data_IF_557878526110
#
_entry.id   IF_557878526110
#
_cell.length_a   1.000
_cell.length_b   1.000
_cell.length_c   1.000
_cell.angle_alpha   90.00
_cell.angle_beta   90.00
_cell.angle_gamma   90.00
#
_symmetry.space_group_name_H-M   'P 1'
#
loop_
_entity.id
_entity.type
_entity.pdbx_description
1 polymer ?
#
# COMPACT_ATOMS: atom_id res chain seq x y z
N UNK A 1 -6.72 -1.25 14.62
CA UNK A 1 -5.31 -1.30 13.67
C UNK A 1 -4.14 -0.83 14.65
N UNK A 2 -3.12 -1.61 14.05
CA UNK A 2 -1.65 -1.25 14.79
C UNK A 2 -1.10 0.10 13.86
N UNK A 3 -0.24 1.06 15.09
CA UNK A 3 0.33 2.25 14.09
C UNK A 3 1.35 1.72 13.09
N UNK A 4 1.04 2.65 12.31
CA UNK A 4 2.14 2.26 10.62
C UNK A 4 1.66 2.52 9.63
N UNK A 5 2.20 1.77 8.15
CA UNK A 5 1.86 1.93 7.16
C UNK A 5 1.32 1.05 6.98
N UNK A 6 -0.68 1.07 5.92
CA UNK A 6 -1.74 0.05 5.71
C UNK A 6 -1.17 0.49 3.82
N UNK A 7 -0.93 -0.65 3.29
CA UNK A 7 -1.55 -0.68 1.95
C UNK A 7 -2.42 -1.77 1.70
N UNK A 8 -3.48 -1.49 0.65
CA UNK A 8 -4.29 -2.44 -0.16
C UNK A 8 -4.08 -2.31 -1.53
N UNK A 9 -3.96 -3.96 -2.06
CA UNK A 9 -3.73 -3.88 -3.26
C UNK A 9 -4.04 -5.58 -3.84
N UNK A 10 -4.04 -5.41 -4.78
CA UNK A 10 -4.40 -6.37 -5.90
C UNK A 10 -3.45 -7.12 -6.97
N UNK A 11 -3.32 -8.29 -7.85
CA UNK A 11 -2.77 -8.37 -8.55
C UNK A 11 -2.66 -7.95 -9.97
N UNK A 12 -4.47 -8.22 -10.13
CA UNK A 12 -4.98 -7.91 -11.17
C UNK A 12 -5.19 -6.25 -11.58
N UNK A 13 -4.60 -5.45 -10.66
CA UNK A 13 -3.84 -4.17 -10.93
C UNK A 13 -2.86 -4.00 -11.39
N UNK A 14 -3.06 -2.78 -12.58
CA UNK A 14 -1.90 -2.48 -13.30
C UNK A 14 -0.95 -1.52 -12.30
N UNK A 15 -1.51 -0.55 -11.72
CA UNK A 15 -0.73 0.29 -10.56
C UNK A 15 -0.53 -0.11 -9.42
N UNK A 16 -1.11 -1.47 -9.10
CA UNK A 16 -0.45 -2.27 -7.93
C UNK A 16 0.40 -3.17 -8.38
N UNK A 17 1.01 -3.47 -9.44
CA UNK A 17 2.12 -3.99 -9.86
C UNK A 17 3.57 -2.94 -10.15
N UNK A 18 2.85 -1.86 -10.82
CA UNK A 18 3.99 -0.65 -10.83
C UNK A 18 4.40 -0.39 -9.69
N UNK A 19 3.38 -0.53 -8.18
CA UNK A 19 4.38 -0.33 -6.95
C UNK A 19 4.63 -1.10 -6.27
N UNK A 20 5.12 -2.11 -6.76
CA UNK A 20 5.88 -3.33 -6.01
C UNK A 20 7.33 -3.36 -5.52
N UNK A 21 7.94 -2.44 -6.10
CA UNK A 21 9.48 -2.14 -5.56
C UNK A 21 9.19 -0.86 -4.83
N UNK A 22 7.98 -0.06 -4.69
CA UNK A 22 8.08 1.12 -3.60
C UNK A 22 7.56 0.31 -2.44
N UNK A 23 6.59 -0.96 -2.50
CA UNK A 23 6.16 -1.69 -1.58
C UNK A 23 7.34 -1.98 -0.34
N UNK A 24 8.36 -2.89 -1.33
CA UNK A 24 9.37 -3.30 -0.84
C UNK A 24 10.28 -2.14 0.35
N UNK A 25 10.26 -1.04 -0.36
CA UNK A 25 10.97 -0.10 0.11
C UNK A 25 10.33 0.15 1.40
N UNK A 26 9.48 0.76 1.42
CA UNK A 26 8.55 1.11 2.90
C UNK A 26 8.10 0.11 3.54
N UNK A 27 8.38 -1.55 3.40
CA UNK A 27 8.11 -2.54 4.29
C UNK A 27 10.33 -2.51 5.12
N UNK A 28 10.86 -2.03 4.41
CA UNK A 28 12.17 -1.68 4.53
C UNK A 28 12.47 -0.62 5.37
N UNK A 29 12.18 0.17 4.97
CA UNK A 29 12.13 1.59 5.66
C UNK A 29 11.29 2.19 6.99
N UNK A 30 10.16 1.99 6.46
CA UNK A 30 9.13 2.83 7.53
C UNK A 30 8.43 2.00 7.99
N UNK A 31 8.67 0.40 7.73
CA UNK A 31 7.14 -0.99 8.45
C UNK A 31 5.84 -0.50 7.59
N UNK A 32 5.78 -1.44 6.77
CA UNK A 32 4.97 -1.60 5.94
C UNK A 32 3.36 -2.61 6.21
N UNK A 33 2.31 -2.69 6.29
CA UNK A 33 1.70 -3.75 6.48
C UNK A 33 0.97 -4.01 4.93
N UNK A 34 0.98 -4.87 3.89
CA UNK A 34 -0.06 -4.91 2.83
C UNK A 34 -0.82 -6.37 2.75
N UNK A 35 -2.16 -5.66 2.64
CA UNK A 35 -3.09 -6.87 1.93
C UNK A 35 -3.35 -6.87 1.16
N UNK A 36 -3.22 -8.18 0.58
CA UNK A 36 -3.54 -8.47 -0.91
C UNK A 36 -5.08 -9.16 -1.27
N UNK A 37 -5.56 -8.76 -2.35
CA UNK A 37 -7.32 -8.89 -2.13
C UNK A 37 -7.55 -9.78 -3.08
N UNK A 38 -6.45 -10.51 -3.89
CA UNK A 38 -6.82 -11.41 -5.50
C UNK A 38 -5.53 -12.76 -5.58
N UNK A 39 -4.30 -12.19 -4.92
CA UNK A 39 -3.17 -13.43 -4.89
C UNK A 39 -2.32 -13.49 -3.47
N UNK A 40 -2.69 -13.93 -2.68
CA UNK A 40 -1.95 -14.14 -1.41
C UNK A 40 -0.31 -14.19 -1.43
N UNK A 41 0.03 -14.70 -3.13
CA UNK A 41 1.41 -14.42 -3.38
C UNK A 41 1.95 -12.97 -3.61
N UNK A 42 1.43 -12.23 -4.05
CA UNK A 42 1.24 -10.78 -4.23
C UNK A 42 1.52 -9.75 -2.96
N UNK A 43 2.29 -8.93 -3.32
CA UNK A 43 3.24 -8.21 -4.05
C UNK A 43 4.40 -9.24 -4.32
N UNK A 44 4.92 -9.86 -2.76
CA UNK A 44 5.97 -10.84 -2.51
C UNK A 44 5.76 -11.78 -1.76
N UNK A 45 6.60 -12.95 -1.62
CA UNK A 45 6.21 -13.79 -0.31
C UNK A 45 7.05 -13.58 1.31
N UNK A 46 6.53 -12.68 1.82
CA UNK A 46 6.99 -11.57 2.77
C UNK A 46 6.00 -11.88 3.88
N UNK A 47 6.79 -11.62 5.23
CA UNK A 47 6.22 -11.50 6.41
C UNK A 47 5.44 -10.03 6.84
N UNK A 48 5.57 -8.90 6.18
CA UNK A 48 4.73 -7.68 5.32
C UNK A 48 3.42 -7.96 5.04
N UNK A 49 3.44 -9.12 4.34
CA UNK A 49 2.39 -9.68 3.53
C UNK A 49 1.10 -10.26 4.17
N UNK A 50 -0.39 -9.74 3.82
CA UNK A 50 -1.27 -10.02 4.71
C UNK A 50 -2.51 -10.61 3.32
N UNK A 51 -2.90 -11.83 3.49
CA UNK A 51 -4.00 -12.52 2.61
C UNK A 51 -4.96 -11.50 2.88
N UNK A 52 -5.56 -11.36 1.92
CA UNK A 52 -7.21 -10.76 2.03
C UNK A 52 -8.38 -10.65 0.87
N UNK A 53 -8.00 -11.90 0.64
CA UNK A 53 -8.66 -12.26 -1.02
C UNK A 53 -10.01 -12.58 -0.15
N UNK A 54 -10.70 -12.68 0.74
CA UNK A 54 -11.62 -12.43 1.71
C UNK A 54 -12.51 -10.97 0.97
N UNK A 55 -11.70 -10.13 1.39
CA UNK A 55 -11.77 -8.85 1.10
C UNK A 55 -12.30 -7.88 2.82
N UNK A 56 -12.04 -8.85 3.63
CA UNK A 56 -12.42 -8.08 5.25
C UNK A 56 -11.73 -7.20 5.36
N UNK A 57 -10.75 -6.38 4.57
CA UNK A 57 -9.54 -5.21 5.11
C UNK A 57 -10.64 -4.14 4.48
N UNK A 58 -10.44 -4.60 3.06
CA UNK A 58 -11.25 -3.35 2.21
C UNK A 58 -12.93 -3.27 2.86
N UNK A 59 -13.78 -3.87 3.40
CA UNK A 59 -14.75 -3.36 3.76
C UNK A 59 -14.50 -2.67 4.98
N UNK A 60 -13.43 -3.18 5.84
CA UNK A 60 -13.40 -2.54 6.99
C UNK A 60 -12.43 -1.08 7.23
N UNK A 61 -11.99 -1.02 5.99
CA UNK A 61 -11.80 0.42 5.67
C UNK A 61 -12.24 1.33 4.82
N UNK A 62 -13.35 1.03 4.28
CA UNK A 62 -14.09 2.11 3.36
C UNK A 62 -13.57 2.14 1.76
N UNK A 63 -13.08 1.35 1.46
CA UNK A 63 -12.05 1.19 0.06
C UNK A 63 -12.86 1.10 -1.07
N UNK A 64 -12.38 2.05 -1.92
CA UNK A 64 -13.63 1.77 -2.81
C UNK A 64 -12.10 1.71 -4.22
N UNK A 65 -10.58 2.09 -4.30
CA UNK A 65 -9.87 1.35 -5.16
C UNK A 65 -8.22 1.04 -4.66
N UNK A 66 -7.82 0.52 -5.31
CA UNK A 66 -6.53 -0.46 -5.18
C UNK A 66 -5.59 0.33 -6.07
N UNK A 67 -3.90 0.45 -5.70
CA UNK A 67 -3.74 0.64 -4.80
C UNK A 67 -4.28 1.71 -3.50
N UNK A 68 -4.19 1.72 -2.54
CA UNK A 68 -4.32 2.39 -1.64
C UNK A 68 -3.56 2.13 -0.11
N UNK A 69 -2.67 3.74 -0.06
CA UNK A 69 -2.12 3.32 0.59
C UNK A 69 -2.04 4.38 2.34
N UNK A 70 -2.46 4.05 3.88
CA UNK A 70 -3.17 4.35 4.78
C UNK A 70 -2.12 4.35 5.83
N UNK A 71 -2.25 5.60 6.36
CA UNK A 71 -1.50 5.50 7.64
C UNK A 71 -2.03 5.44 8.96
N UNK A 72 -1.47 5.29 9.92
CA UNK A 72 -2.55 4.97 11.48
C UNK A 72 -1.56 5.42 12.44
N UNK A 73 -2.10 6.45 13.80
CA UNK A 73 -1.44 6.92 14.26
C UNK A 73 -2.24 6.71 16.25
N UNK A 74 -1.81 6.33 17.00
CA UNK A 74 -2.81 6.07 17.87
C UNK A 74 -4.24 4.79 17.82
N UNK A 75 -4.25 4.18 16.31
CA UNK A 75 -5.24 3.14 16.34
C UNK A 75 -5.97 3.67 15.22
N UNK A 76 -6.20 5.29 14.75
CA UNK A 76 -6.66 5.76 13.88
C UNK A 76 -6.40 6.32 12.71
N UNK A 77 -6.87 5.98 11.56
CA UNK A 77 -6.20 7.04 10.76
C UNK A 77 -6.30 8.36 10.28
N UNK A 78 -5.30 8.43 9.97
CA UNK A 78 -4.70 10.16 10.11
C UNK A 78 -4.18 10.78 9.11
N UNK A 79 -4.47 9.16 7.80
CA UNK A 79 -4.47 9.67 6.25
C UNK A 79 -4.51 8.74 5.55
N UNK A 80 -4.66 8.72 3.89
CA UNK A 80 -4.95 7.91 2.90
C UNK A 80 -4.32 8.63 1.76
N UNK A 81 -4.47 7.70 0.78
CA UNK A 81 -4.05 8.18 -0.65
C UNK A 81 -4.39 6.71 -1.70
N UNK A 82 -4.62 7.03 -3.02
CA UNK A 82 -5.77 6.14 -3.68
C UNK A 82 -4.80 6.09 -5.13
N UNK A 83 -4.35 5.37 -5.63
CA UNK A 83 -3.44 5.02 -6.87
C UNK A 83 -1.76 5.39 -6.18
N UNK A 84 -1.12 5.59 -7.36
CA UNK A 84 0.15 5.99 -7.26
C UNK A 84 0.46 7.25 -7.71
N UNK A 85 0.93 8.01 -6.85
CA UNK A 85 1.18 9.40 -6.64
C UNK A 85 2.50 9.22 -5.48
N UNK A 86 3.76 9.88 -6.45
CA UNK A 86 4.72 9.23 -5.40
C UNK A 86 4.89 10.79 -4.12
N UNK A 87 4.70 11.65 -4.72
CA UNK A 87 4.82 12.83 -3.99
C UNK A 87 4.33 12.92 -3.31
N UNK A 88 2.13 12.40 -3.04
CA UNK A 88 1.40 11.69 -1.84
C UNK A 88 1.85 10.69 -0.92
N UNK A 89 2.77 9.66 -1.90
CA UNK A 89 2.83 8.74 -1.05
C UNK A 89 4.33 8.78 -0.25
N UNK A 90 5.31 9.87 -0.51
CA UNK A 90 6.19 10.23 0.31
C UNK A 90 5.89 11.12 1.50
N UNK A 91 5.42 11.62 1.19
CA UNK A 91 4.20 12.80 2.45
C UNK A 91 3.16 12.17 3.29
N UNK A 92 2.75 10.76 3.08
CA UNK A 92 1.65 10.05 3.87
C UNK A 92 3.11 9.32 4.84
N UNK A 93 4.17 8.92 4.12
CA UNK A 93 4.87 7.69 4.81
C UNK A 93 6.07 8.36 5.48
N UNK A 94 6.37 9.78 5.16
CA UNK A 94 7.97 10.49 5.44
C UNK A 94 8.71 10.25 4.93
N UNK A 95 8.76 8.98 4.00
CA UNK A 95 9.98 8.67 3.31
C UNK A 95 10.01 9.38 1.89
N UNK A 96 11.53 9.56 1.64
CA UNK A 96 11.40 10.29 0.16
C UNK A 96 12.67 9.42 -0.87
N UNK A 97 12.34 9.62 -1.98
CA UNK A 97 13.04 8.90 -3.09
C UNK A 97 12.14 7.66 -3.61
N UNK A 98 11.02 7.73 -3.09
CA UNK A 98 10.28 6.54 -3.76
C UNK A 98 9.96 6.05 -5.19
N UNK A 99 10.37 4.84 -5.42
CA UNK A 99 10.52 4.22 -6.84
C UNK A 99 11.04 5.31 -7.84
N UNK A 100 12.10 5.36 -7.97
CA UNK A 100 13.12 6.88 -8.54
C UNK A 100 12.76 6.43 -10.49
N UNK A 101 12.54 5.04 -10.75
CA UNK A 101 12.69 4.31 -11.79
C UNK A 101 11.10 4.51 -12.48
N UNK A 102 10.16 4.76 -11.27
CA UNK A 102 8.99 5.11 -11.96
C UNK A 102 7.87 5.94 -12.79
N UNK A 103 6.92 5.81 -13.32
CA UNK A 103 6.59 7.53 -13.11
C UNK A 103 5.66 8.50 -11.98
N UNK A 104 5.66 9.43 -11.82
CA UNK A 104 5.55 9.58 -10.95
C UNK A 104 3.69 9.71 -10.44
N UNK A 105 3.43 9.27 -11.36
CA UNK A 105 1.97 9.13 -11.13
C UNK A 105 1.25 8.13 -12.45
N UNK A 106 0.75 7.43 -11.40
CA UNK A 106 -0.34 6.50 -12.15
C UNK A 106 -1.91 5.78 -11.25
N UNK A 107 -2.74 6.26 -12.09
CA UNK A 107 -3.99 5.92 -11.45
C UNK A 107 -4.62 4.43 -10.74
N UNK A 108 -5.39 4.54 -9.86
CA UNK A 108 -5.94 3.37 -9.42
C UNK A 108 -6.27 2.44 -10.45
#
# INVERSE_FOLDING_TARGET
MEDGLVAVVKRECPACQLVVPVLEQLATGAGLTVFTQDDPSFPADAPWVVDDTDLSASWGLDLEAVPTLLRFEGGREVGRTTGWLRDAWEDLSGQTGLGPELPAFKPG
#
